data_IF_366863764930
#
_entry.id   IF_366863764930
#
_cell.length_a   1.000
_cell.length_b   1.000
_cell.length_c   1.000
_cell.angle_alpha   90.00
_cell.angle_beta   90.00
_cell.angle_gamma   90.00
#
_symmetry.space_group_name_H-M   'P 1'
#
loop_
_entity.id
_entity.type
_entity.pdbx_description
1 polymer ?
#
# COMPACT_ATOMS: atom_id res chain seq x y z
N UNK A 1 -5.79 13.34 8.83
CA UNK A 1 -4.48 11.86 8.98
C UNK A 1 -3.25 12.55 9.32
N UNK A 2 -1.98 12.72 9.53
CA UNK A 2 -0.41 13.04 9.15
C UNK A 2 -0.49 11.76 8.53
N UNK A 3 0.62 12.40 7.25
CA UNK A 3 1.20 11.40 6.08
C UNK A 3 2.49 12.04 5.61
N UNK A 4 3.35 11.29 5.15
CA UNK A 4 4.21 11.89 4.71
C UNK A 4 4.03 12.55 3.24
N UNK A 5 4.74 13.97 2.97
CA UNK A 5 3.90 14.99 1.76
C UNK A 5 5.30 15.38 1.09
N UNK A 6 6.47 14.55 1.68
CA UNK A 6 8.00 14.64 0.33
C UNK A 6 7.51 13.95 -0.39
N UNK A 7 8.82 14.30 -1.38
CA UNK A 7 9.06 13.78 -2.88
C UNK A 7 9.02 12.25 -2.20
N UNK A 8 8.50 11.13 -3.29
CA UNK A 8 8.30 9.69 -3.19
C UNK A 8 9.41 9.58 -3.61
N UNK A 9 9.46 9.74 -5.09
CA UNK A 9 10.68 10.21 -6.16
C UNK A 9 12.36 10.14 -4.98
N UNK A 10 12.19 10.48 -4.59
CA UNK A 10 14.00 10.73 -3.91
C UNK A 10 14.35 9.69 -2.94
N UNK A 11 13.10 8.85 -2.11
CA UNK A 11 13.10 7.96 -1.51
C UNK A 11 12.69 6.31 -2.19
N UNK A 12 12.19 6.14 -3.61
CA UNK A 12 12.65 5.54 -4.48
C UNK A 12 14.22 5.40 -4.88
N UNK A 13 14.75 6.28 -5.17
CA UNK A 13 15.80 6.24 -5.23
C UNK A 13 17.26 5.85 -4.45
N UNK A 14 16.94 5.94 -3.23
CA UNK A 14 17.44 5.73 -2.34
C UNK A 14 16.90 4.70 -1.56
N UNK A 15 16.45 3.57 -1.98
CA UNK A 15 16.02 2.42 -1.77
C UNK A 15 16.30 1.25 -2.98
N UNK A 16 16.34 2.09 -4.13
CA UNK A 16 16.71 1.54 -5.33
C UNK A 16 15.47 0.48 -5.82
N UNK A 17 14.43 1.26 -5.55
CA UNK A 17 12.77 0.61 -5.68
C UNK A 17 11.98 1.39 -5.88
N UNK A 18 11.23 1.44 -7.35
CA UNK A 18 10.35 2.11 -7.46
C UNK A 18 8.86 1.80 -6.38
N UNK A 19 8.88 3.41 -5.63
CA UNK A 19 7.67 2.79 -4.44
C UNK A 19 6.37 2.99 -4.78
N UNK A 20 6.57 3.82 -6.33
CA UNK A 20 4.99 4.48 -6.80
C UNK A 20 4.15 3.41 -7.84
N UNK A 21 5.28 3.27 -8.47
CA UNK A 21 4.77 2.38 -9.97
C UNK A 21 4.75 3.38 -11.10
N UNK A 22 5.47 3.20 -12.18
CA UNK A 22 5.88 4.00 -13.49
C UNK A 22 6.58 5.33 -12.75
N UNK A 23 7.49 5.66 -11.83
CA UNK A 23 8.47 7.04 -11.88
C UNK A 23 9.49 6.81 -12.84
N UNK A 24 9.16 7.78 -13.88
CA UNK A 24 10.04 8.06 -15.01
C UNK A 24 11.30 8.50 -14.45
N UNK A 25 11.58 9.28 -13.13
CA UNK A 25 12.20 10.23 -12.72
C UNK A 25 13.52 9.54 -12.08
N UNK A 26 12.57 8.18 -11.57
CA UNK A 26 13.58 6.93 -10.97
C UNK A 26 14.38 6.71 -12.43
N UNK A 27 13.80 5.91 -13.07
CA UNK A 27 14.24 5.52 -14.13
C UNK A 27 15.05 6.22 -14.93
N UNK A 28 15.18 7.55 -14.71
CA UNK A 28 16.04 8.31 -15.32
C UNK A 28 17.44 8.11 -14.74
N UNK A 29 17.02 8.31 -13.42
CA UNK A 29 18.25 8.31 -12.21
C UNK A 29 18.36 7.17 -10.85
N UNK A 30 18.22 6.09 -11.34
CA UNK A 30 18.18 5.20 -10.30
C UNK A 30 19.27 4.94 -9.25
N UNK A 31 20.11 5.71 -8.46
CA UNK A 31 21.00 6.27 -8.10
C UNK A 31 20.92 6.87 -6.73
N UNK A 32 20.92 6.62 -5.52
CA UNK A 32 20.85 7.93 -4.60
C UNK A 32 20.88 9.08 -4.75
N UNK A 33 20.13 9.57 -4.02
CA UNK A 33 20.23 11.54 -4.07
C UNK A 33 21.35 11.80 -3.59
N UNK A 34 22.00 12.60 -4.22
CA UNK A 34 22.45 14.03 -3.19
C UNK A 34 24.13 13.34 -4.33
N UNK A 35 25.17 14.05 -3.50
CA UNK A 35 26.57 14.55 -4.35
C UNK A 35 27.13 13.34 -4.25
N UNK A 36 27.22 12.26 -3.24
CA UNK A 36 27.81 11.41 -3.08
C UNK A 36 26.73 9.89 -3.52
N UNK A 37 25.77 10.72 -4.56
CA UNK A 37 25.00 9.04 -4.56
C UNK A 37 24.87 7.65 -5.55
N UNK A 38 26.51 8.27 -5.85
CA UNK A 38 26.91 7.10 -6.75
C UNK A 38 28.20 6.08 -6.13
N UNK A 39 28.31 6.82 -4.97
CA UNK A 39 29.48 6.64 -4.02
C UNK A 39 29.28 5.09 -3.60
N UNK A 40 30.32 4.15 -3.44
CA UNK A 40 29.64 2.73 -2.63
C UNK A 40 29.92 3.03 -1.33
N UNK A 41 29.05 2.94 -0.60
CA UNK A 41 28.47 2.70 0.72
C UNK A 41 28.96 1.21 1.21
N UNK A 42 29.37 0.76 2.27
CA UNK A 42 29.50 -0.09 3.18
C UNK A 42 27.81 -0.29 3.56
N UNK A 43 27.20 -1.40 3.56
CA UNK A 43 26.18 -1.84 4.20
C UNK A 43 26.17 -2.46 5.49
N UNK A 44 26.10 -2.05 6.61
CA UNK A 44 25.72 -2.81 7.45
C UNK A 44 24.58 -3.76 7.65
N UNK A 45 24.01 -4.64 8.75
CA UNK A 45 23.26 -5.26 8.69
C UNK A 45 21.80 -4.83 9.19
N UNK A 46 22.22 -3.96 10.25
CA UNK A 46 21.45 -2.86 10.67
C UNK A 46 20.46 -1.70 9.47
N UNK A 47 21.53 -1.33 8.64
CA UNK A 47 21.17 -0.57 7.37
C UNK A 47 20.38 -1.10 6.63
N UNK A 48 21.00 -2.78 6.00
CA UNK A 48 19.81 -3.56 5.14
C UNK A 48 18.54 -3.72 5.89
N UNK A 49 17.94 -4.01 6.93
CA UNK A 49 17.36 -3.98 8.10
C UNK A 49 16.06 -2.68 8.10
N UNK A 50 16.75 -1.83 8.52
CA UNK A 50 16.35 -0.47 8.50
C UNK A 50 15.71 0.04 7.05
N UNK A 51 16.53 -0.48 6.28
CA UNK A 51 16.00 -0.13 4.53
C UNK A 51 14.58 -1.01 4.25
N UNK A 52 14.64 -2.30 4.67
CA UNK A 52 13.38 -2.82 4.61
C UNK A 52 12.28 -2.32 4.77
N UNK A 53 12.08 -2.03 6.17
CA UNK A 53 11.30 -1.35 6.93
C UNK A 53 10.88 0.14 6.67
N UNK A 54 11.85 0.46 6.11
CA UNK A 54 11.41 2.02 5.31
C UNK A 54 11.01 1.62 3.95
N UNK A 55 11.31 0.91 3.25
CA UNK A 55 10.45 0.79 1.47
C UNK A 55 9.32 0.58 2.36
N UNK A 56 8.92 -0.73 3.20
CA UNK A 56 7.41 -1.03 3.51
C UNK A 56 6.84 0.14 4.01
N UNK A 57 6.98 1.09 5.27
CA UNK A 57 6.48 1.93 5.33
C UNK A 57 5.94 3.24 4.17
N UNK A 58 6.90 3.27 3.27
CA UNK A 58 6.83 4.61 2.15
C UNK A 58 6.02 3.98 0.78
N UNK A 59 5.94 2.13 0.40
CA UNK A 59 5.38 1.92 -0.16
C UNK A 59 3.49 1.89 0.06
N UNK A 60 3.42 1.69 1.41
CA UNK A 60 2.24 1.68 2.19
C UNK A 60 1.65 3.00 2.45
N UNK A 61 2.59 4.38 2.47
CA UNK A 61 2.47 5.56 2.82
C UNK A 61 2.30 5.86 4.76
N UNK A 62 2.22 4.90 5.44
CA UNK A 62 2.54 4.51 6.49
C UNK A 62 3.44 5.50 7.77
N UNK A 63 3.10 6.02 8.73
CA UNK A 63 3.71 6.76 9.88
C UNK A 63 4.30 5.59 10.49
N UNK A 64 5.62 5.98 10.61
CA UNK A 64 6.82 5.00 12.02
C UNK A 64 5.57 4.11 13.25
N UNK A 65 4.80 5.12 14.28
CA UNK A 65 3.92 4.87 14.94
C UNK A 65 3.21 3.95 15.03
N UNK A 66 2.60 4.28 13.42
CA UNK A 66 1.30 3.23 12.68
C UNK A 66 1.90 2.05 12.47
N UNK A 67 2.85 2.02 11.72
CA UNK A 67 3.64 0.66 11.45
C UNK A 67 3.91 0.01 12.23
N UNK A 68 4.73 0.13 13.38
CA UNK A 68 5.24 -0.74 14.79
C UNK A 68 3.37 -0.74 15.26
N UNK A 69 2.42 -0.11 15.09
CA UNK A 69 1.55 -0.77 15.51
C UNK A 69 0.56 -1.78 15.05
N UNK A 70 0.95 -2.25 13.83
CA UNK A 70 0.81 -3.30 12.94
C UNK A 70 1.78 -4.15 13.00
N UNK A 71 3.12 -4.16 13.31
CA UNK A 71 3.79 -4.97 13.56
C UNK A 71 3.83 -5.85 15.09
N UNK A 72 3.01 -5.06 16.18
CA UNK A 72 2.70 -5.29 17.73
C UNK A 72 1.57 -6.20 17.24
N UNK A 73 0.22 -5.86 16.28
CA UNK A 73 -0.49 -6.54 15.97
C UNK A 73 -0.26 -8.37 15.44
N UNK A 74 0.55 -7.82 13.94
CA UNK A 74 0.76 -9.31 13.59
C UNK A 74 1.58 -10.07 13.99
N UNK A 75 2.33 -9.54 15.59
CA UNK A 75 3.50 -10.29 16.01
C UNK A 75 2.28 -11.39 17.17
N UNK A 76 1.03 -10.74 17.48
CA UNK A 76 0.38 -11.26 18.54
C UNK A 76 -0.21 -12.23 17.66
N UNK A 77 -0.41 -12.42 16.04
CA UNK A 77 -1.54 -13.45 15.20
C UNK A 77 -0.63 -14.55 15.06
N UNK A 78 -1.26 -15.57 15.27
CA UNK A 78 -0.43 -16.96 14.86
C UNK A 78 -0.36 -17.17 13.54
N UNK A 79 0.99 -17.80 12.93
CA UNK A 79 1.42 -17.83 11.82
C UNK A 79 2.63 -16.98 11.99
N UNK A 80 3.12 -16.69 10.57
CA UNK A 80 4.85 -15.58 10.61
C UNK A 80 4.48 -14.44 10.49
N UNK A 81 4.90 -13.74 11.33
CA UNK A 81 4.76 -12.94 11.68
C UNK A 81 4.95 -11.83 10.55
N UNK A 82 5.93 -11.89 9.41
CA UNK A 82 6.16 -11.16 8.55
C UNK A 82 5.01 -11.14 7.66
N UNK A 83 4.01 -12.28 7.41
CA UNK A 83 3.30 -12.72 6.49
C UNK A 83 2.15 -11.54 7.17
N UNK A 84 1.83 -12.10 8.06
CA UNK A 84 0.57 -11.28 9.33
C UNK A 84 0.70 -9.57 9.24
N UNK A 85 2.01 -9.37 8.91
CA UNK A 85 2.22 -7.85 8.87
C UNK A 85 2.00 -7.20 7.39
N UNK A 86 2.25 -8.17 6.30
CA UNK A 86 1.93 -7.86 4.81
C UNK A 86 0.20 -7.98 4.75
N UNK A 87 -0.14 -8.91 5.02
CA UNK A 87 -1.87 -8.99 4.91
C UNK A 87 -2.75 -7.61 6.02
N UNK A 88 -1.78 -7.15 7.36
CA UNK A 88 -2.51 -6.21 7.83
C UNK A 88 -2.60 -5.41 6.96
N UNK A 89 -1.06 -4.67 6.44
CA UNK A 89 -1.10 -3.65 5.44
C UNK A 89 -1.74 -3.39 3.86
N UNK A 90 -1.65 -4.68 3.76
CA UNK A 90 -3.15 -4.84 1.96
C UNK A 90 -4.40 -4.93 2.74
N UNK A 91 -4.60 -5.18 3.33
CA UNK A 91 -6.25 -5.23 4.10
C UNK A 91 -7.03 -3.49 4.39
N UNK A 92 -6.01 -3.09 4.27
CA UNK A 92 -6.00 -1.43 4.69
C UNK A 92 -7.02 -1.07 3.52
N UNK A 93 -8.14 -0.23 3.87
CA UNK A 93 -9.56 0.36 2.86
C UNK A 93 -8.62 1.23 1.75
N UNK A 94 -7.61 2.17 1.67
CA UNK A 94 -7.27 2.91 1.14
C UNK A 94 -5.68 2.23 0.39
N UNK A 95 -4.88 0.81 0.42
CA UNK A 95 -4.55 0.14 0.01
C UNK A 95 -5.44 -0.90 -1.26
N UNK A 96 -6.97 -0.89 -0.35
CA UNK A 96 -7.84 -1.78 -1.16
C UNK A 96 -8.07 -1.46 -2.34
N UNK A 97 -8.72 -0.36 -2.19
CA UNK A 97 -9.16 0.75 -3.62
C UNK A 97 -7.83 0.91 -4.34
N UNK A 98 -6.66 0.82 -4.25
CA UNK A 98 -5.67 1.30 -4.92
C UNK A 98 -5.31 -0.25 -5.56
N UNK A 99 -5.54 -1.53 -5.16
CA UNK A 99 -5.21 -2.65 -5.61
C UNK A 99 -6.79 -3.45 -6.70
N UNK A 100 -7.54 -2.80 -6.43
CA UNK A 100 -8.74 -2.79 -6.56
C UNK A 100 -8.85 -1.43 -8.49
N UNK A 101 -7.99 -0.64 -8.80
CA UNK A 101 -7.83 0.18 -9.58
C UNK A 101 -8.38 1.50 -10.11
N UNK A 102 -9.42 1.51 -9.09
CA UNK A 102 -9.81 2.77 -8.76
C UNK A 102 -9.23 4.03 -8.75
N UNK A 103 -8.02 3.87 -8.14
CA UNK A 103 -7.04 5.00 -7.61
C UNK A 103 -5.84 4.38 -8.20
N UNK A 104 -5.14 5.64 -9.30
CA UNK A 104 -3.29 5.47 -9.94
C UNK A 104 -2.56 5.35 -8.87
N UNK A 105 -3.04 5.49 -7.67
CA UNK A 105 -1.42 5.92 -6.69
C UNK A 105 -2.16 5.49 -5.25
N UNK A 106 -1.69 4.69 -4.15
CA UNK A 106 -2.27 5.06 -2.87
C UNK A 106 -2.11 6.11 -2.27
N UNK A 107 -1.67 6.95 -2.76
CA UNK A 107 -1.93 8.37 -1.88
C UNK A 107 -3.37 8.87 -2.90
N UNK A 108 -3.18 8.42 -3.92
CA UNK A 108 -5.10 9.23 -4.66
C UNK A 108 -5.78 8.24 -3.93
N UNK A 109 -5.92 6.91 -3.88
CA UNK A 109 -6.72 6.02 -3.04
C UNK A 109 -7.33 6.45 -1.65
N UNK A 110 -5.57 6.86 -0.96
CA UNK A 110 -5.83 7.56 0.00
C UNK A 110 -7.01 8.83 0.80
N UNK A 111 -6.80 9.73 -0.22
CA UNK A 111 -7.10 11.05 -0.80
C UNK A 111 -8.76 10.46 -0.75
N UNK A 112 -9.07 9.72 -2.05
CA UNK A 112 -10.53 9.15 -2.23
C UNK A 112 -11.21 8.88 -1.20
N UNK A 113 -10.24 7.69 -0.07
CA UNK A 113 -11.22 7.07 0.90
C UNK A 113 -11.46 8.42 1.84
N UNK A 114 -10.58 9.37 2.06
CA UNK A 114 -10.59 11.03 3.14
C UNK A 114 -11.76 11.22 2.71
N UNK A 115 -12.15 11.35 1.71
CA UNK A 115 -13.29 12.52 1.16
C UNK A 115 -14.45 11.76 0.89
N UNK A 116 -14.33 10.50 1.34
CA UNK A 116 -15.74 10.19 2.30
C UNK A 116 -16.42 9.57 0.97
N UNK A 117 -15.59 9.09 -0.90
CA UNK A 117 -16.43 8.37 -2.22
C UNK A 117 -16.74 7.24 -1.62
N UNK A 118 -16.56 6.42 -0.30
CA UNK A 118 -16.24 4.93 -0.26
C UNK A 118 -17.64 4.76 1.07
N UNK A 119 -18.71 3.79 0.54
CA UNK A 119 -19.32 2.56 1.37
C UNK A 119 -18.79 1.55 2.01
N UNK A 120 -18.88 0.89 3.18
CA UNK A 120 -18.64 -0.08 3.36
C UNK A 120 -19.59 -0.98 3.89
N UNK A 121 -19.54 -2.29 3.71
CA UNK A 121 -21.60 -2.46 4.16
C UNK A 121 -22.51 -1.40 4.60
N UNK A 122 -23.03 -1.20 3.61
CA UNK A 122 -24.06 0.14 3.77
C UNK A 122 -23.65 1.58 4.52
N UNK A 123 -22.18 1.32 4.98
CA UNK A 123 -22.12 3.03 6.10
C UNK A 123 -20.76 3.47 5.22
N UNK A 124 -21.05 4.44 5.52
CA UNK A 124 -20.16 5.79 4.85
C UNK A 124 -18.54 5.64 5.74
N UNK A 125 -18.01 5.07 4.85
CA UNK A 125 -16.08 5.22 5.46
C UNK A 125 -15.46 6.58 5.00
N UNK A 126 -14.44 7.02 5.67
CA UNK A 126 -13.54 7.89 5.15
C UNK A 126 -12.11 7.92 6.08
N UNK A 127 -11.99 6.59 6.99
CA UNK A 127 -10.57 6.39 7.73
C UNK A 127 -10.00 5.32 6.72
N UNK A 128 -8.84 6.01 5.94
CA UNK A 128 -7.96 5.10 4.95
C UNK A 128 -7.15 3.39 5.94
N UNK A 129 -7.35 3.97 7.38
CA UNK A 129 -6.93 2.75 7.65
C UNK A 129 -8.12 1.97 8.28
N UNK A 130 -8.95 1.86 8.12
CA UNK A 130 -10.01 0.50 8.05
C UNK A 130 -9.55 -0.52 7.95
N UNK A 131 -9.62 -2.01 8.45
CA UNK A 131 -9.58 -3.08 8.05
C UNK A 131 -10.42 -3.69 7.71
N UNK A 132 -10.03 -4.35 6.15
CA UNK A 132 -11.10 -4.56 5.54
C UNK A 132 -11.28 -6.20 5.67
N UNK A 133 -12.56 -7.23 6.06
CA UNK A 133 -12.59 -7.96 6.51
C UNK A 133 -12.97 -9.23 5.16
N UNK A 134 -12.87 -10.62 5.44
CA UNK A 134 -13.59 -11.21 4.50
C UNK A 134 -15.50 -11.14 4.33
N UNK A 135 -15.41 -11.23 3.21
CA UNK A 135 -17.40 -11.06 3.01
C UNK A 135 -17.56 -9.44 2.77
N UNK A 136 -16.60 -8.45 3.06
CA UNK A 136 -17.26 -6.84 2.60
C UNK A 136 -17.16 -6.14 1.53
N UNK A 137 -18.44 -5.78 1.32
CA UNK A 137 -18.90 -5.17 0.24
C UNK A 137 -18.38 -3.75 0.10
N UNK A 138 -17.23 -3.10 -0.38
CA UNK A 138 -17.00 -2.06 -0.74
C UNK A 138 -17.53 -1.38 -2.08
N UNK A 139 -18.53 0.20 -2.17
CA UNK A 139 -19.22 0.28 -2.74
C UNK A 139 -18.62 1.85 -3.01
N UNK A 140 -19.06 2.45 -4.19
CA UNK A 140 -18.65 3.74 -4.65
C UNK A 140 -19.66 4.50 -4.35
N UNK A 141 -20.01 5.20 -3.92
CA UNK A 141 -21.09 6.16 -3.46
C UNK A 141 -21.50 6.86 -5.38
N UNK A 142 -22.94 6.35 -5.18
CA UNK A 142 -23.71 6.71 -7.10
C UNK A 142 -23.28 7.77 -7.20
N UNK A 143 -22.94 9.49 -6.03
CA UNK A 143 -22.90 10.56 -6.63
C UNK A 143 -21.65 10.92 -6.84
N UNK A 144 -20.72 9.96 -6.99
CA UNK A 144 -19.02 9.90 -6.78
C UNK A 144 -18.50 9.47 -8.43
N UNK A 145 -19.80 8.40 -8.84
CA UNK A 145 -19.48 7.59 -9.80
C UNK A 145 -19.29 8.33 -11.11
N UNK A 146 -19.98 9.90 -11.16
CA UNK A 146 -19.81 10.90 -12.23
C UNK A 146 -18.86 11.34 -12.34
N UNK A 147 -18.17 11.44 -11.16
CA UNK A 147 -16.80 12.38 -10.88
C UNK A 147 -15.44 11.34 -11.94
N UNK A 148 -15.00 12.69 -12.46
CA UNK A 148 -13.60 12.71 -12.89
C UNK A 148 -12.33 11.69 -12.56
N UNK A 149 -11.70 11.36 -11.19
CA UNK A 149 -11.11 10.24 -10.96
C UNK A 149 -11.41 8.44 -11.48
N UNK A 150 -13.30 8.69 -10.79
CA UNK A 150 -13.88 7.40 -11.24
C UNK A 150 -13.98 6.91 -12.84
N UNK A 151 -14.48 8.00 -13.64
CA UNK A 151 -14.64 7.72 -14.85
C UNK A 151 -13.19 7.45 -15.40
N UNK A 152 -12.49 8.06 -15.26
CA UNK A 152 -11.15 7.55 -15.69
C UNK A 152 -10.28 6.19 -15.44
N UNK A 153 -10.87 5.64 -13.70
CA UNK A 153 -10.52 4.59 -13.64
C UNK A 153 -11.06 3.60 -13.99
N UNK A 154 -12.84 3.74 -14.76
CA UNK A 154 -13.54 3.00 -15.15
C UNK A 154 -12.98 2.87 -16.38
N UNK A 155 -12.81 3.38 -17.27
CA UNK A 155 -12.12 3.52 -18.47
C UNK A 155 -10.63 3.01 -18.87
N UNK A 156 -10.01 2.81 -17.66
CA UNK A 156 -8.96 2.81 -17.90
C UNK A 156 -8.65 0.91 -16.44
N UNK A 157 -9.61 0.40 -16.57
CA UNK A 157 -9.39 -0.49 -15.34
C UNK A 157 -9.09 -1.81 -16.54
N UNK A 158 -8.23 -2.77 -15.56
CA UNK A 158 -7.92 -4.13 -16.43
C UNK A 158 -7.63 -4.90 -15.38
N UNK A 159 -8.48 -5.66 -15.45
CA UNK A 159 -9.07 -6.47 -14.86
C UNK A 159 -7.82 -8.11 -14.30
N UNK A 160 -7.13 -7.83 -15.44
CA UNK A 160 -5.50 -8.62 -14.96
C UNK A 160 -4.89 -8.42 -13.81
N UNK A 161 -4.86 -6.89 -13.54
CA UNK A 161 -4.10 -6.39 -12.24
C UNK A 161 -4.58 -6.46 -10.62
N UNK A 162 -5.61 -6.97 -10.78
CA UNK A 162 -6.93 -7.37 -9.85
C UNK A 162 -6.52 -8.16 -8.88
N UNK A 163 -5.91 -8.27 -7.94
CA UNK A 163 -5.31 -9.88 -6.97
C UNK A 163 -7.16 -10.67 -6.95
N UNK A 164 -6.38 -11.80 -6.77
CA UNK A 164 -7.39 -12.78 -7.09
C UNK A 164 -8.07 -13.11 -5.71
N UNK A 165 -7.99 -11.98 -4.39
CA UNK A 165 -8.62 -12.58 -3.23
C UNK A 165 -9.85 -11.24 -3.49
N UNK A 166 -10.22 -10.27 -3.80
CA UNK A 166 -10.97 -9.34 -3.88
C UNK A 166 -11.76 -9.74 -5.84
N UNK A 167 -13.06 -9.42 -6.01
CA UNK A 167 -13.39 -8.85 -7.17
C UNK A 167 -13.95 -7.64 -7.76
N UNK A 168 -13.84 -7.07 -8.03
CA UNK A 168 -14.28 -5.47 -8.93
C UNK A 168 -15.20 -5.84 -9.60
N UNK A 169 -16.44 -5.32 -9.76
CA UNK A 169 -17.45 -5.75 -10.57
C UNK A 169 -16.65 -4.56 -12.26
N UNK A 170 -17.63 -5.25 -13.00
CA UNK A 170 -17.36 -4.20 -14.62
C UNK A 170 -17.56 -2.94 -15.02
N UNK A 171 -18.64 -1.97 -14.06
CA UNK A 171 -18.68 -1.03 -13.63
C UNK A 171 -17.76 -0.17 -12.56
N UNK A 172 -16.93 -0.83 -12.38
CA UNK A 172 -15.72 -0.42 -11.49
C UNK A 172 -16.47 0.05 -10.05
N UNK A 173 -18.05 -0.02 -9.75
CA UNK A 173 -18.54 1.26 -8.25
C UNK A 173 -18.49 0.03 -7.36
N UNK A 174 -18.38 -1.23 -7.26
CA UNK A 174 -18.04 -2.43 -6.08
C UNK A 174 -17.20 -2.81 -6.20
N UNK A 175 -16.80 -3.88 -4.63
CA UNK A 175 -15.19 -4.55 -4.47
C UNK A 175 -16.13 -5.56 -3.91
N UNK A 176 -15.68 -6.79 -3.48
CA UNK A 176 -16.42 -7.53 -3.18
C UNK A 176 -14.79 -8.47 -2.34
N UNK A 177 -14.51 -8.24 -1.44
CA UNK A 177 -13.46 -9.27 -0.22
C UNK A 177 -13.93 -10.91 -0.18
N UNK A 178 -13.66 -11.69 -0.73
CA UNK A 178 -13.76 -13.01 -1.12
C UNK A 178 -12.90 -13.51 0.51
N UNK A 179 -11.68 -13.50 0.48
CA UNK A 179 -10.75 -13.74 1.64
C UNK A 179 -9.67 -12.81 1.91
N UNK A 180 -8.92 -12.85 3.17
CA UNK A 180 -7.83 -12.26 3.24
C UNK A 180 -6.41 -12.64 2.21
N UNK A 181 -5.69 -11.34 1.65
CA UNK A 181 -4.81 -11.55 0.84
C UNK A 181 -4.08 -12.40 1.67
N UNK A 182 -3.45 -13.55 0.40
CA UNK A 182 -2.48 -14.59 1.26
C UNK A 182 -0.93 -14.22 0.79
N UNK A 183 0.34 -14.42 1.21
CA UNK A 183 1.33 -14.18 0.87
C UNK A 183 2.00 -14.10 -0.62
N UNK A 184 1.62 -15.06 -1.36
CA UNK A 184 2.05 -15.40 -2.63
C UNK A 184 1.22 -14.76 -3.64
N UNK A 185 -0.06 -13.81 -3.20
CA UNK A 185 -0.84 -12.99 -3.84
C UNK A 185 -0.61 -11.18 -3.84
N UNK A 186 0.51 -10.91 -2.50
CA UNK A 186 1.25 -10.00 -2.56
C UNK A 186 2.61 -9.61 -2.99
N UNK A 187 2.66 -8.84 -4.33
CA UNK A 187 3.61 -8.71 -5.23
C UNK A 187 3.96 -7.42 -4.92
N UNK A 188 5.06 -7.43 -4.20
CA UNK A 188 5.46 -6.17 -3.20
C UNK A 188 6.80 -6.72 -3.08
N UNK A 189 8.13 -5.83 -3.51
CA UNK A 189 9.40 -6.06 -3.39
C UNK A 189 9.71 -5.34 -2.16
N UNK A 190 9.39 -6.42 -0.87
CA UNK A 190 9.61 -6.31 0.46
C UNK A 190 10.12 -7.74 0.56
N UNK A 191 11.24 -7.78 1.70
CA UNK A 191 11.63 -8.83 2.64
C UNK A 191 11.04 -8.63 4.12
N UNK A 192 10.21 -9.58 4.51
CA UNK A 192 9.40 -8.99 5.51
C UNK A 192 10.13 -9.73 6.62
N UNK A 193 10.73 -10.61 6.45
CA UNK A 193 11.43 -11.14 7.18
C UNK A 193 13.12 -10.65 8.11
N UNK A 194 13.47 -9.04 6.94
CA UNK A 194 14.41 -8.66 7.39
C UNK A 194 13.46 -7.48 8.95
N UNK A 195 12.47 -7.43 8.11
CA UNK A 195 11.94 -5.91 9.23
C UNK A 195 11.18 -6.57 10.75
N UNK A 196 10.84 -7.99 10.58
CA UNK A 196 10.74 -8.91 11.62
C UNK A 196 12.02 -8.92 12.08
N UNK A 197 13.24 -9.60 12.21
CA UNK A 197 14.52 -8.76 12.39
C UNK A 197 14.85 -7.68 13.09
N UNK A 198 14.66 -6.63 12.25
CA UNK A 198 14.46 -5.53 12.75
C UNK A 198 13.95 -5.27 14.06
N UNK A 199 12.61 -5.27 13.89
CA UNK A 199 11.69 -5.03 15.66
C UNK A 199 12.19 -5.80 16.30
N UNK A 200 12.64 -7.11 16.37
CA UNK A 200 13.20 -8.11 17.37
C UNK A 200 14.53 -7.55 18.32
N UNK A 201 15.23 -6.44 17.67
CA UNK A 201 16.43 -6.30 18.30
C UNK A 201 16.47 -4.69 18.77
N UNK A 202 14.94 -4.45 18.94
CA UNK A 202 14.51 -3.10 19.78
C UNK A 202 13.31 -3.65 20.83
#
# INVERSE_FOLDING_TARGET
MARYTGPLTKKSRRYGVDLVGGDKAFERRPYAPGQHGRARVKESEYRTQLHEKQKARYTYGVLEKQFRKYYETASRRPGKTGDNLLVLLESRLDNVIYRAGLARTRRHARQLVSHGHFIVNGVKTNIPSFQVSRHDIIDVKPRSMESTPFIVARESHDSSTVPGWMDVSAEGGRILIHQPPVREQIVVPIQEQLIVEFYSKI
#
